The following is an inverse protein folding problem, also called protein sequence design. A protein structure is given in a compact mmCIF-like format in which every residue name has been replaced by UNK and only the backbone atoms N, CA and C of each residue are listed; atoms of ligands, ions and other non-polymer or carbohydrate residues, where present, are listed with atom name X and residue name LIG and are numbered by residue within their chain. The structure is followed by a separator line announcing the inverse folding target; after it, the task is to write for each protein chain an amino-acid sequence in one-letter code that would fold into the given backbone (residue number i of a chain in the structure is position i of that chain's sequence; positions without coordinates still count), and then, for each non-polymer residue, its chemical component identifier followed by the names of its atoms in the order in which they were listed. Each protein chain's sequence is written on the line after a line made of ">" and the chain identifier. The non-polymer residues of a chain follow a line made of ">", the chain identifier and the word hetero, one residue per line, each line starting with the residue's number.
data_IF_632694470580
#
_entry.id   IF_632694470580
#
_cell.length_a   1.000
_cell.length_b   1.000
_cell.length_c   1.000
_cell.angle_alpha   90.00
_cell.angle_beta   90.00
_cell.angle_gamma   90.00
#
_symmetry.space_group_name_H-M   'P 1'
#
loop_
_entity.id
_entity.type
_entity.pdbx_description
1 polymer ?
#
# COMPACT_ATOMS: atom_id res chain seq x y z
N UNK A 1 -7.85 -20.74 30.70
CA UNK A 1 -7.63 -21.32 28.93
C UNK A 1 -8.47 -20.38 27.92
N UNK A 2 -8.05 -19.47 27.72
CA UNK A 2 -8.66 -18.75 26.65
C UNK A 2 -7.83 -18.86 25.24
N UNK A 3 -8.65 -19.52 24.98
CA UNK A 3 -8.63 -19.77 23.44
C UNK A 3 -8.14 -18.23 22.30
N UNK A 4 -7.24 -18.17 22.28
CA UNK A 4 -6.80 -16.99 20.91
C UNK A 4 -6.89 -17.41 20.25
N UNK A 5 -8.38 -17.72 19.59
CA UNK A 5 -8.34 -17.83 17.90
C UNK A 5 -7.33 -17.74 17.10
N UNK A 6 -6.93 -18.24 16.37
CA UNK A 6 -5.73 -17.90 15.46
C UNK A 6 -6.28 -16.94 14.39
N UNK A 7 -5.95 -15.43 14.43
CA UNK A 7 -6.42 -14.56 13.77
C UNK A 7 -6.00 -14.76 12.30
N UNK A 8 -6.61 -14.82 11.12
CA UNK A 8 -6.33 -15.02 9.78
C UNK A 8 -5.23 -14.05 9.47
N UNK A 9 -4.14 -14.27 8.45
CA UNK A 9 -3.84 -13.43 8.10
C UNK A 9 -4.04 -12.45 7.45
N UNK A 10 -4.78 -12.64 6.74
CA UNK A 10 -5.91 -11.69 5.47
C UNK A 10 -6.27 -10.38 7.00
N UNK A 11 -7.07 -10.59 7.69
CA UNK A 11 -7.40 -9.93 9.14
C UNK A 11 -6.19 -8.90 10.00
N UNK A 12 -5.35 -9.73 9.66
CA UNK A 12 -4.32 -9.11 10.54
C UNK A 12 -3.23 -7.82 9.55
N UNK A 13 -3.82 -8.34 7.87
CA UNK A 13 -3.02 -7.29 7.21
C UNK A 13 -4.34 -6.21 7.28
N UNK A 14 -5.40 -6.60 7.20
CA UNK A 14 -6.94 -5.48 7.24
C UNK A 14 -6.64 -4.98 8.24
N UNK A 15 -6.70 -5.06 9.54
CA UNK A 15 -6.51 -4.79 10.95
C UNK A 15 -5.51 -3.24 11.18
N UNK A 16 -4.04 -3.79 9.93
CA UNK A 16 -2.66 -2.85 10.39
C UNK A 16 -3.11 -2.18 9.47
N UNK A 17 -3.87 -2.13 8.12
CA UNK A 17 -4.17 -0.78 7.22
C UNK A 17 -4.79 0.16 7.72
N UNK A 18 -5.80 -0.35 8.31
CA UNK A 18 -6.79 0.14 8.73
C UNK A 18 -5.67 1.24 10.39
N UNK A 19 -5.21 0.37 10.85
CA UNK A 19 -5.00 1.83 11.92
C UNK A 19 -3.90 2.55 11.19
N UNK A 20 -2.98 2.36 10.43
CA UNK A 20 -2.64 3.30 9.19
C UNK A 20 -3.60 4.22 8.69
N UNK A 21 -4.80 3.77 8.27
CA UNK A 21 -5.54 4.80 7.83
C UNK A 21 -6.00 5.97 8.76
N UNK A 22 -6.59 5.53 10.28
CA UNK A 22 -7.03 6.44 11.30
C UNK A 22 -5.84 7.60 12.04
N UNK A 23 -4.30 6.54 12.21
CA UNK A 23 -3.15 7.44 12.47
C UNK A 23 -3.69 8.71 11.45
N UNK A 24 -3.12 8.29 9.89
CA UNK A 24 -3.03 9.16 8.98
C UNK A 24 -4.26 10.46 9.06
N UNK A 25 -5.52 10.07 9.14
CA UNK A 25 -6.43 10.67 9.27
C UNK A 25 -6.27 11.51 10.15
N UNK A 26 -6.09 11.54 11.08
CA UNK A 26 -5.73 12.25 12.86
C UNK A 26 -4.41 13.42 12.85
N UNK A 27 -3.72 13.32 11.56
CA UNK A 27 -2.14 13.66 11.61
C UNK A 27 -3.24 15.62 11.51
N UNK A 28 -2.38 16.52 12.30
CA UNK A 28 -2.63 17.71 11.32
C UNK A 28 -1.24 18.03 9.91
N UNK A 29 -1.97 18.80 9.32
CA UNK A 29 -1.31 19.18 8.07
C UNK A 29 0.19 19.46 8.31
N UNK A 30 0.31 20.42 9.24
CA UNK A 30 1.74 20.02 9.83
C UNK A 30 2.49 18.86 9.80
N UNK A 31 2.20 17.81 9.88
CA UNK A 31 2.91 16.90 10.87
C UNK A 31 3.15 16.36 9.60
N UNK A 32 2.43 15.91 8.08
CA UNK A 32 3.01 15.14 7.18
C UNK A 32 4.31 16.36 6.28
N UNK A 33 4.93 16.74 6.62
CA UNK A 33 6.09 17.67 6.18
C UNK A 33 7.20 18.02 7.10
N UNK A 34 7.05 18.47 8.51
CA UNK A 34 7.72 18.39 9.52
C UNK A 34 8.89 17.37 9.36
N UNK A 35 10.01 17.83 9.09
CA UNK A 35 11.11 16.84 9.44
C UNK A 35 12.01 16.20 7.71
N UNK A 36 13.33 16.55 8.15
CA UNK A 36 13.92 15.71 6.89
C UNK A 36 14.57 14.39 8.47
N UNK A 37 14.21 13.12 7.63
CA UNK A 37 14.14 11.89 8.41
C UNK A 37 15.91 11.74 7.47
N UNK A 38 15.97 12.09 6.22
CA UNK A 38 17.23 11.25 5.46
C UNK A 38 16.99 10.50 4.11
N UNK A 39 17.04 9.29 3.91
CA UNK A 39 16.79 8.74 3.09
C UNK A 39 16.55 7.62 3.54
N UNK A 40 15.37 7.19 2.76
CA UNK A 40 14.85 5.68 3.05
C UNK A 40 15.81 4.61 2.56
N UNK A 41 14.99 3.04 2.55
CA UNK A 41 15.95 1.93 2.69
C UNK A 41 15.76 2.02 0.63
N UNK A 42 14.88 2.71 0.28
CA UNK A 42 14.68 2.57 -1.33
C UNK A 42 15.18 3.75 -1.92
N UNK A 43 15.77 4.73 -1.14
CA UNK A 43 17.08 5.46 -1.64
C UNK A 43 16.49 6.97 -1.79
N UNK A 44 15.14 7.15 -1.79
CA UNK A 44 14.30 8.50 -1.72
C UNK A 44 13.75 9.06 -0.34
N UNK A 45 13.98 10.87 -0.41
CA UNK A 45 13.59 11.36 0.79
C UNK A 45 12.79 10.41 1.57
N UNK A 46 12.23 10.18 2.90
CA UNK A 46 11.58 10.06 3.75
C UNK A 46 11.16 10.73 4.34
N UNK A 47 9.48 11.56 4.15
CA UNK A 47 8.49 11.90 4.51
C UNK A 47 8.36 11.18 6.15
N UNK A 48 7.41 12.50 6.80
CA UNK A 48 7.22 12.27 7.89
C UNK A 48 6.36 10.95 8.30
N UNK A 49 4.99 11.68 7.36
CA UNK A 49 4.23 10.51 7.07
C UNK A 49 4.26 8.96 6.97
N UNK A 50 5.57 8.54 5.95
CA UNK A 50 5.89 7.71 5.97
C UNK A 50 6.71 6.84 6.73
N UNK A 51 7.07 7.36 7.75
CA UNK A 51 7.92 6.82 9.08
C UNK A 51 6.25 6.54 9.98
N UNK A 52 5.91 7.67 10.04
CA UNK A 52 4.33 7.18 10.93
C UNK A 52 3.60 6.11 10.49
N UNK A 53 3.71 6.25 8.98
CA UNK A 53 2.96 4.75 8.85
C UNK A 53 3.29 3.82 8.88
N UNK A 54 4.99 3.49 8.17
CA UNK A 54 5.31 2.12 8.67
C UNK A 54 5.63 1.71 10.26
N UNK A 55 6.07 2.66 11.12
CA UNK A 55 5.85 2.51 12.79
C UNK A 55 4.80 1.94 13.03
N UNK A 56 3.45 2.39 11.98
CA UNK A 56 2.21 2.01 12.60
C UNK A 56 2.17 0.50 12.20
N UNK A 57 2.69 -0.17 11.10
CA UNK A 57 2.57 -1.49 11.18
C UNK A 57 3.79 -2.44 12.11
N UNK A 58 4.56 -2.15 12.16
CA UNK A 58 5.73 -2.40 12.73
C UNK A 58 5.48 -2.06 14.26
N UNK A 59 4.53 -1.39 15.05
CA UNK A 59 4.09 -1.86 16.58
C UNK A 59 3.27 -2.50 16.56
N UNK A 60 2.26 -2.52 15.83
CA UNK A 60 1.24 -3.32 15.27
C UNK A 60 1.46 -4.70 15.65
N UNK A 61 2.36 -5.19 14.58
CA UNK A 61 3.04 -6.51 14.87
C UNK A 61 3.78 -7.32 15.91
N UNK A 62 4.38 -6.36 16.47
CA UNK A 62 4.97 -6.32 17.83
C UNK A 62 3.79 -6.69 19.04
N UNK A 63 2.73 -6.05 18.99
CA UNK A 63 1.80 -5.87 19.56
C UNK A 63 1.19 -7.54 20.07
N UNK A 64 1.15 -7.62 18.82
CA UNK A 64 0.28 -8.87 18.74
C UNK A 64 0.98 -10.39 18.36
N UNK A 65 2.39 -10.05 18.74
CA UNK A 65 3.11 -11.24 18.80
C UNK A 65 3.55 -11.66 17.19
N UNK A 66 2.92 -11.06 16.18
CA UNK A 66 3.21 -11.85 14.91
C UNK A 66 4.94 -12.29 14.08
N UNK A 67 4.91 -12.92 14.55
CA UNK A 67 6.83 -13.36 14.21
C UNK A 67 6.80 -13.64 12.21
N UNK A 68 7.21 -12.49 12.01
CA UNK A 68 7.03 -12.71 10.24
C UNK A 68 8.91 -11.10 10.02
N UNK A 69 9.03 -11.37 8.95
CA UNK A 69 10.14 -10.42 8.22
C UNK A 69 9.54 -9.20 7.96
N UNK A 70 9.45 -7.84 8.05
CA UNK A 70 9.05 -6.87 7.40
C UNK A 70 10.04 -6.64 6.26
N UNK A 71 9.33 -6.31 4.94
CA UNK A 71 10.29 -5.67 3.65
C UNK A 71 9.70 -4.27 3.63
N UNK A 72 9.87 -3.25 3.71
CA UNK A 72 9.42 -1.87 3.95
C UNK A 72 10.57 -0.91 2.97
N UNK A 73 9.42 0.50 2.20
CA UNK A 73 10.00 0.95 1.44
C UNK A 73 11.45 1.72 2.53
N UNK A 74 10.67 2.64 3.43
CA UNK A 74 12.15 3.00 4.38
C UNK A 74 12.24 2.52 5.53
N UNK A 75 11.63 1.54 6.04
CA UNK A 75 12.58 0.83 7.47
C UNK A 75 13.63 -0.60 6.75
N UNK A 76 13.40 -0.10 4.92
CA UNK A 76 13.91 -1.77 4.69
C UNK A 76 13.40 -2.66 4.91
N UNK A 77 14.48 -3.79 5.54
CA UNK A 77 14.54 -5.18 5.85
C UNK A 77 14.62 -5.51 7.73
N UNK A 78 12.92 -5.93 8.53
CA UNK A 78 13.35 -5.73 10.02
C UNK A 78 12.88 -7.47 10.21
N UNK A 79 12.98 -7.57 11.38
CA UNK A 79 13.04 -9.18 11.35
C UNK A 79 12.08 -8.95 13.14
N UNK A 80 10.58 -9.07 13.09
CA UNK A 80 9.65 -9.58 14.40
C UNK A 80 9.72 -10.62 15.12
N UNK A 81 10.10 -10.70 15.79
CA UNK A 81 10.78 -12.18 16.61
C UNK A 81 11.43 -13.14 16.12
N UNK A 82 12.36 -14.09 16.61
CA UNK A 82 12.92 -14.97 16.25
C UNK A 82 12.43 -16.19 15.49
N UNK A 83 11.52 -16.65 15.07
CA UNK A 83 11.07 -17.35 14.20
C UNK A 83 9.66 -16.62 13.32
N UNK A 84 10.41 -16.59 11.88
CA UNK A 84 9.81 -15.86 10.91
C UNK A 84 8.74 -17.36 10.16
N UNK A 85 7.22 -17.28 10.28
CA UNK A 85 6.40 -17.36 9.47
C UNK A 85 6.09 -16.80 8.32
N UNK A 86 6.61 -16.36 7.61
CA UNK A 86 6.88 -15.10 6.50
C UNK A 86 7.10 -14.12 6.14
N UNK A 87 6.49 -13.18 5.16
CA UNK A 87 7.06 -12.00 4.96
C UNK A 87 5.84 -11.04 5.18
N UNK A 88 6.40 -9.90 4.98
CA UNK A 88 5.07 -8.76 5.38
C UNK A 88 6.10 -7.74 4.11
N UNK A 89 5.67 -7.74 3.05
CA UNK A 89 6.10 -6.77 2.38
C UNK A 89 4.92 -5.46 2.30
N UNK A 90 5.39 -4.18 2.36
CA UNK A 90 4.96 -2.97 2.86
C UNK A 90 5.39 -1.61 1.92
N UNK A 91 4.19 -1.19 1.26
CA UNK A 91 4.29 0.51 1.06
C UNK A 91 3.28 1.25 1.77
N UNK A 92 3.36 1.59 3.61
CA UNK A 92 2.91 1.77 3.82
C UNK A 92 2.35 3.53 3.70
N UNK A 93 2.42 3.76 2.50
CA UNK A 93 2.04 5.06 1.70
C UNK A 93 2.69 5.03 0.58
N UNK A 94 2.08 4.94 -0.55
CA UNK A 94 2.40 4.88 -1.84
C UNK A 94 1.55 5.62 -2.21
N UNK A 95 1.85 7.03 -2.75
CA UNK A 95 1.46 8.32 -3.37
C UNK A 95 1.63 9.38 -2.14
N UNK A 96 2.99 9.71 -1.64
CA UNK A 96 3.28 10.35 -0.84
C UNK A 96 2.88 12.00 -1.05
N UNK A 97 3.84 11.57 -2.52
CA UNK A 97 3.65 13.07 -3.17
C UNK A 97 2.29 13.80 -3.23
N UNK A 98 1.02 12.52 -3.33
CA UNK A 98 -0.40 13.11 -3.49
C UNK A 98 -0.81 13.70 -2.18
N UNK A 99 -0.35 12.58 -0.99
CA UNK A 99 -0.90 13.38 0.18
C UNK A 99 -0.61 14.46 0.83
N UNK A 100 0.49 14.78 0.82
CA UNK A 100 1.47 15.56 1.34
C UNK A 100 0.31 16.75 0.39
N UNK A 101 0.51 16.93 -0.85
CA UNK A 101 -0.44 18.12 -1.66
C UNK A 101 -2.42 17.85 -1.52
N UNK A 102 -2.88 17.28 -0.72
CA UNK A 102 -4.11 16.96 -0.81
C UNK A 102 -4.75 16.51 -1.27
N UNK A 103 -4.06 15.33 -2.75
CA UNK A 103 -4.62 15.13 -3.46
C UNK A 103 -5.22 13.96 -3.18
N UNK A 104 -6.07 13.39 -3.00
CA UNK A 104 -6.97 12.31 -2.82
C UNK A 104 -6.85 10.95 -3.48
N UNK A 105 -5.45 10.70 -3.92
CA UNK A 105 -4.96 9.70 -4.52
C UNK A 105 -3.69 9.23 -4.57
N UNK A 106 -3.99 8.27 -2.85
CA UNK A 106 -2.57 7.60 -2.23
C UNK A 106 -3.23 6.46 -1.27
N UNK A 107 -2.46 5.32 -0.85
CA UNK A 107 -2.89 4.28 -0.59
C UNK A 107 -2.18 3.55 0.29
N UNK A 108 -2.22 2.53 1.12
CA UNK A 108 -1.70 1.44 2.21
C UNK A 108 -1.74 0.21 1.80
N UNK A 109 -0.80 -0.34 0.83
CA UNK A 109 -0.12 -1.49 0.29
C UNK A 109 0.53 -2.70 0.81
N UNK A 110 -0.25 -3.76 1.58
CA UNK A 110 0.33 -4.81 2.60
C UNK A 110 0.12 -6.50 1.63
N UNK A 111 1.23 -6.58 1.90
CA UNK A 111 1.06 -8.34 1.11
C UNK A 111 1.90 -9.12 2.24
N UNK A 112 0.92 -10.71 2.67
CA UNK A 112 1.80 -11.63 2.98
C UNK A 112 2.40 -12.42 2.18
N UNK A 113 3.57 -12.97 1.89
CA UNK A 113 4.24 -14.37 1.57
C UNK A 113 4.90 -15.37 2.36
N UNK A 114 4.57 -16.56 1.87
CA UNK A 114 5.04 -17.45 3.17
C UNK A 114 6.45 -17.52 2.64
N UNK A 115 7.03 -17.28 1.56
CA UNK A 115 8.85 -17.55 1.21
C UNK A 115 8.98 -16.39 0.43
N UNK A 116 9.93 -15.92 -0.08
CA UNK A 116 10.85 -15.07 -0.41
C UNK A 116 10.45 -14.99 -2.51
N UNK A 117 9.58 -15.59 -2.66
CA UNK A 117 9.17 -15.31 -4.29
C UNK A 117 7.65 -14.97 -4.29
N UNK A 118 7.61 -13.96 -5.14
CA UNK A 118 6.19 -13.57 -5.50
C UNK A 118 5.01 -15.09 -6.02
N UNK A 119 5.32 -15.66 -6.13
CA UNK A 119 4.14 -16.80 -6.39
C UNK A 119 3.94 -17.29 -4.91
N UNK A 120 4.63 -16.97 -3.61
CA UNK A 120 4.30 -17.90 -2.33
C UNK A 120 2.86 -16.13 -1.88
N UNK A 121 2.72 -15.20 -2.72
CA UNK A 121 2.10 -14.47 -1.87
C UNK A 121 0.59 -15.03 -1.76
N UNK A 122 -0.03 -14.77 -0.58
CA UNK A 122 -1.30 -15.51 -0.04
C UNK A 122 -2.39 -14.94 0.28
N UNK A 123 -1.84 -13.41 1.11
CA UNK A 123 -2.87 -12.59 1.32
C UNK A 123 -2.56 -10.81 0.97
N UNK A 124 -3.14 -10.08 0.22
CA UNK A 124 -2.68 -8.88 0.37
C UNK A 124 -4.31 -7.66 0.16
N UNK A 125 -3.81 -6.71 0.98
CA UNK A 125 -4.81 -5.29 0.84
C UNK A 125 -4.40 -3.85 0.14
N UNK A 126 -4.99 -3.60 0.00
CA UNK A 126 -4.79 -2.18 -0.69
C UNK A 126 -5.82 -0.68 0.22
N UNK A 127 -5.24 -0.43 1.16
CA UNK A 127 -6.38 0.34 1.91
C UNK A 127 -6.25 1.81 1.00
N UNK A 128 -7.26 2.31 0.69
CA UNK A 128 -7.18 3.99 0.04
C UNK A 128 -7.22 4.90 1.19
N UNK A 129 -6.55 5.58 1.67
CA UNK A 129 -5.92 6.60 2.70
C UNK A 129 -6.61 7.64 2.82
N UNK A 130 -7.68 8.26 1.75
CA UNK A 130 -8.37 9.32 1.90
C UNK A 130 -9.93 9.02 2.03
N UNK A 131 -10.35 7.90 1.99
CA UNK A 131 -12.09 7.40 2.37
C UNK A 131 -12.30 6.06 3.40
N UNK A 132 -10.77 5.30 3.35
CA UNK A 132 -10.60 4.23 3.84
C UNK A 132 -11.70 2.81 3.63
N UNK A 133 -11.40 2.76 2.40
CA UNK A 133 -11.91 2.04 1.51
C UNK A 133 -10.91 0.90 1.70
N UNK A 134 -11.26 -0.63 1.69
CA UNK A 134 -10.28 -1.54 1.50
C UNK A 134 -10.78 -2.52 0.26
N UNK A 135 -9.61 -2.75 -0.57
CA UNK A 135 -9.53 -3.74 -1.20
C UNK A 135 -8.64 -4.64 -0.72
N UNK A 136 -9.03 -5.95 -0.42
CA UNK A 136 -8.04 -7.14 0.04
C UNK A 136 -8.41 -8.66 -0.46
N UNK A 137 -7.92 -9.11 -1.02
CA UNK A 137 -7.34 -10.66 -1.26
C UNK A 137 -6.99 -11.98 -0.37
N UNK A 138 -7.52 -12.97 -0.49
CA UNK A 138 -6.87 -14.02 -0.46
C UNK A 138 -6.98 -15.57 -1.65
N UNK A 139 -5.58 -15.75 -1.59
CA UNK A 139 -5.12 -16.90 -2.75
C UNK A 139 -6.30 -18.18 -2.23
N UNK A 140 -7.22 -18.34 -3.20
CA UNK A 140 -7.99 -19.24 -3.56
C UNK A 140 -9.38 -18.75 -3.38
N UNK A 141 -9.63 -17.57 -2.26
CA UNK A 141 -11.10 -17.09 -1.80
C UNK A 141 -11.37 -16.08 -2.80
N UNK A 142 -10.61 -15.54 -3.41
CA UNK A 142 -11.14 -14.20 -4.57
C UNK A 142 -10.84 -12.70 -3.58
N UNK A 143 -11.29 -11.72 -4.35
CA UNK A 143 -11.20 -10.45 -4.52
C UNK A 143 -12.39 -9.57 -3.19
N UNK A 144 -12.27 -8.77 -3.25
CA UNK A 144 -13.39 -7.83 -1.76
C UNK A 144 -12.86 -6.68 -1.75
N UNK A 145 -14.27 -5.79 -1.95
CA UNK A 145 -13.97 -4.32 -1.67
C UNK A 145 -14.63 -4.21 -0.51
N UNK A 146 -14.72 -3.91 0.92
CA UNK A 146 -14.86 -3.93 2.28
C UNK A 146 -15.35 -5.35 2.17
N UNK A 147 -16.77 -5.90 2.54
CA UNK A 147 -17.59 -6.62 2.62
C UNK A 147 -17.79 -7.42 1.60
N UNK A 148 -18.08 -6.83 0.32
CA UNK A 148 -18.37 -6.79 -1.10
C UNK A 148 -17.34 -8.16 -1.88
N UNK A 149 -17.71 -9.13 -2.32
CA UNK A 149 -17.05 -9.66 -3.35
C UNK A 149 -16.71 -8.91 -4.58
N UNK A 150 -16.08 -8.71 -5.01
CA UNK A 150 -15.62 -8.06 -6.79
C UNK A 150 -15.04 -8.90 -7.75
N UNK A 151 -15.33 -8.35 -8.62
CA UNK A 151 -15.19 -9.44 -10.28
C UNK A 151 -14.35 -8.31 -11.21
N UNK A 152 -13.36 -8.89 -11.78
CA UNK A 152 -13.10 -7.91 -13.32
C UNK A 152 -14.53 -7.81 -14.14
N UNK A 153 -14.43 -7.06 -14.76
CA UNK A 153 -15.15 -7.02 -15.63
C UNK A 153 -14.99 -7.49 -17.06
N UNK A 154 -15.82 -8.51 -17.49
CA UNK A 154 -15.94 -9.99 -18.78
C UNK A 154 -16.23 -8.98 -19.51
N UNK A 155 -17.13 -8.20 -19.82
CA UNK A 155 -17.34 -6.94 -21.23
C UNK A 155 -16.65 -6.18 -21.82
N UNK A 156 -16.06 -6.62 -22.81
CA UNK A 156 -15.52 -6.08 -24.00
C UNK A 156 -16.08 -4.12 -23.69
N UNK A 157 -15.67 -3.82 -22.50
CA UNK A 157 -15.91 -2.24 -22.33
C UNK A 157 -15.09 -0.91 -23.21
N UNK A 158 -15.50 -0.37 -24.00
CA UNK A 158 -14.50 0.46 -24.43
C UNK A 158 -14.28 1.34 -23.31
N UNK A 159 -13.09 1.35 -22.60
CA UNK A 159 -12.28 2.66 -21.68
C UNK A 159 -12.33 3.78 -21.99
N UNK A 160 -13.36 4.64 -21.74
CA UNK A 160 -12.95 6.06 -22.01
C UNK A 160 -12.15 6.99 -21.36
N UNK A 161 -11.73 6.48 -20.11
CA UNK A 161 -10.29 7.35 -19.03
C UNK A 161 -9.08 5.82 -18.85
N UNK A 162 -7.99 6.19 -19.46
CA UNK A 162 -7.10 5.51 -19.27
C UNK A 162 -5.70 6.47 -17.85
N UNK A 163 -5.53 6.03 -17.15
CA UNK A 163 -4.44 6.65 -16.23
C UNK A 163 -3.06 6.12 -16.85
N UNK A 164 -2.49 6.55 -16.85
CA UNK A 164 -0.63 7.06 -17.26
C UNK A 164 -0.10 7.37 -16.10
N UNK A 165 0.79 7.16 -15.67
CA UNK A 165 2.04 7.04 -14.61
C UNK A 165 2.88 7.54 -15.73
N UNK A 166 3.30 8.64 -15.59
CA UNK A 166 4.54 8.93 -16.43
C UNK A 166 6.22 9.74 -15.62
N UNK A 167 6.24 9.25 -14.42
CA UNK A 167 6.61 9.38 -13.81
C UNK A 167 7.83 9.09 -14.49
N UNK A 168 9.10 9.30 -14.33
CA UNK A 168 10.45 8.96 -15.34
C UNK A 168 10.35 8.53 -16.90
N UNK A 169 9.58 9.03 -17.11
CA UNK A 169 8.74 8.81 -18.59
C UNK A 169 9.78 9.80 -19.51
N UNK A 170 10.56 9.59 -20.48
CA UNK A 170 11.47 10.11 -21.50
C UNK A 170 10.18 10.82 -22.22
N UNK A 171 11.23 11.99 -22.86
CA UNK A 171 10.20 12.82 -23.77
C UNK A 171 10.06 12.35 -25.28
N UNK A 172 10.40 11.35 -25.30
CA UNK A 172 10.19 10.29 -26.91
C UNK A 172 9.01 9.64 -26.20
N UNK A 173 8.86 9.00 -25.31
CA UNK A 173 7.69 8.33 -24.79
C UNK A 173 6.30 8.59 -24.62
N UNK A 174 6.79 9.84 -24.31
CA UNK A 174 5.48 10.96 -23.68
C UNK A 174 5.12 11.38 -25.39
N UNK A 175 6.27 11.41 -26.15
CA UNK A 175 5.16 11.82 -27.62
C UNK A 175 4.57 10.71 -28.64
N UNK A 176 5.39 9.37 -28.15
CA UNK A 176 5.09 8.02 -28.70
C UNK A 176 3.02 8.12 -27.53
N UNK A 177 3.02 8.17 -26.62
CA UNK A 177 1.54 7.92 -26.10
C UNK A 177 0.61 9.38 -27.03
N UNK A 178 0.85 10.53 -26.81
CA UNK A 178 0.20 11.30 -27.49
C UNK A 178 -0.14 10.70 -28.84
N UNK A 179 0.77 10.08 -29.50
CA UNK A 179 0.36 9.44 -30.98
C UNK A 179 -0.59 8.20 -30.80
N UNK A 180 -1.11 7.47 -29.66
CA UNK A 180 -1.87 6.56 -29.53
C UNK A 180 -2.78 6.40 -29.18
N UNK A 181 -2.95 7.65 -28.12
CA UNK A 181 -4.10 7.87 -27.00
C UNK A 181 -4.95 9.49 -27.59
N UNK A 182 -6.04 9.67 -28.14
CA UNK A 182 -6.60 11.21 -28.09
C UNK A 182 -6.87 11.54 -26.61
N UNK A 183 -5.96 12.57 -26.23
CA UNK A 183 -5.83 13.40 -25.36
C UNK A 183 -7.06 13.83 -24.31
N UNK A 184 -8.14 13.51 -24.95
CA UNK A 184 -9.11 14.10 -24.23
C UNK A 184 -9.73 13.09 -23.13
N UNK A 185 -9.18 12.10 -23.34
CA UNK A 185 -9.40 11.38 -22.30
C UNK A 185 -8.33 10.48 -21.56
N UNK A 186 -7.14 10.88 -21.01
CA UNK A 186 -6.08 10.90 -20.54
C UNK A 186 -6.13 11.74 -19.27
N UNK A 187 -6.23 10.57 -17.82
CA UNK A 187 -5.80 11.09 -17.07
C UNK A 187 -4.72 10.87 -16.48
N UNK A 188 -3.27 12.05 -16.17
CA UNK A 188 -2.12 11.68 -15.92
C UNK A 188 -1.96 11.79 -14.31
N UNK A 189 -1.82 10.81 -14.06
CA UNK A 189 -1.81 10.53 -12.67
C UNK A 189 0.08 10.71 -12.11
N UNK A 190 0.43 11.00 -10.77
CA UNK A 190 1.56 11.52 -10.61
C UNK A 190 2.09 10.28 -9.24
N UNK A 191 2.46 9.35 -9.13
CA UNK A 191 3.08 8.61 -8.11
C UNK A 191 4.39 9.09 -7.34
#
# INVERSE_FOLDING_TARGET
>A
NQLISVMEVIEVLRNISKQVYDNIKNLDETEYTTGDFGRGAGGDISQNIDIIAEKTVLDYLKQINFNCVVLGEECGRIEINDTSKGYIIMDAIDGTTNAINGIPFFCCSLAFATDNKLSSITDAVVTNLSNGEQYWASKGRGAFLNKTKIHVQNEETTYKIVGVNTSGASPELLKKLQTIFDFQSLLKLHS
#
